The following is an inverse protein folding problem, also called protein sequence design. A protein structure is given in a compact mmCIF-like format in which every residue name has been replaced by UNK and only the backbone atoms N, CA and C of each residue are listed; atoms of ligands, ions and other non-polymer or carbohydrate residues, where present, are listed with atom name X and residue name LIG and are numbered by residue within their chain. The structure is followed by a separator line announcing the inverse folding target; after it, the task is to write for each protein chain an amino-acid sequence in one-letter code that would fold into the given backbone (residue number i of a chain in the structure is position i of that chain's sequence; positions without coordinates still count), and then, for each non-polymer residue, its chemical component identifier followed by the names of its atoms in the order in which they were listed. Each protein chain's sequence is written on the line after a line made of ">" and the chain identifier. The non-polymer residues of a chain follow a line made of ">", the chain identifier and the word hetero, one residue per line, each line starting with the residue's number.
data_IF_217509074717
#
_entry.id   IF_217509074717
#
_cell.length_a   1.000
_cell.length_b   1.000
_cell.length_c   1.000
_cell.angle_alpha   90.00
_cell.angle_beta   90.00
_cell.angle_gamma   90.00
#
_symmetry.space_group_name_H-M   'P 1'
#
loop_
_entity.id
_entity.type
_entity.pdbx_description
1 polymer ?
#
# COMPACT_ATOMS: atom_id res chain seq x y z
N UNK A 1 5.74 17.22 9.10
CA UNK A 1 7.30 16.64 8.88
C UNK A 1 7.33 15.34 8.41
N UNK A 2 8.45 15.64 7.43
CA UNK A 2 8.90 14.67 6.51
C UNK A 2 9.50 13.30 6.59
N UNK A 3 9.12 12.75 7.30
CA UNK A 3 10.01 10.82 7.58
C UNK A 3 10.74 10.66 6.18
N UNK A 4 11.30 10.59 6.04
CA UNK A 4 12.54 9.67 4.94
C UNK A 4 13.51 8.69 5.73
N UNK A 5 12.93 7.50 5.13
CA UNK A 5 13.57 6.65 5.27
C UNK A 5 14.48 6.29 4.70
N UNK A 6 15.83 7.08 4.84
CA UNK A 6 16.98 6.20 3.43
C UNK A 6 17.26 4.95 4.08
N UNK A 7 16.81 4.00 3.30
CA UNK A 7 17.72 2.36 2.81
C UNK A 7 19.01 2.73 2.13
N UNK A 8 19.97 2.85 2.81
CA UNK A 8 21.60 2.92 1.64
C UNK A 8 22.06 1.29 2.05
N UNK A 9 22.20 0.73 1.09
CA UNK A 9 22.12 -0.51 0.85
C UNK A 9 23.55 -0.55 -0.12
N UNK A 10 24.65 -0.77 1.10
CA UNK A 10 25.80 -0.79 -0.01
C UNK A 10 26.29 -2.04 -0.69
N UNK A 11 26.79 -1.95 -1.67
CA UNK A 11 27.00 -3.55 -2.54
C UNK A 11 26.18 -3.95 -3.51
N UNK A 12 26.29 -3.25 -4.82
CA UNK A 12 24.77 -4.21 -5.71
C UNK A 12 24.63 -3.08 -7.31
N UNK A 13 25.26 -2.85 -8.38
CA UNK A 13 25.24 -2.56 -9.38
C UNK A 13 23.40 -2.13 -9.68
N UNK A 14 23.14 -1.50 -9.72
CA UNK A 14 21.83 -0.69 -10.05
C UNK A 14 20.62 -0.85 -8.80
N UNK A 15 20.42 -0.82 -7.43
CA UNK A 15 19.87 -0.45 -7.02
C UNK A 15 19.66 1.00 -6.50
N UNK A 16 19.02 1.60 -7.00
CA UNK A 16 19.34 3.23 -6.18
C UNK A 16 18.50 3.11 -4.87
N UNK A 17 18.69 4.47 -4.37
CA UNK A 17 17.98 4.91 -3.06
C UNK A 17 16.77 4.95 -2.76
N UNK A 18 15.52 4.65 -2.10
CA UNK A 18 14.85 4.53 -2.21
C UNK A 18 14.35 5.37 -0.75
N UNK A 19 12.86 6.01 -1.09
CA UNK A 19 12.83 7.06 -0.04
C UNK A 19 11.15 7.12 -0.09
N UNK A 20 10.59 6.90 0.97
CA UNK A 20 8.79 7.72 1.02
C UNK A 20 8.60 9.21 1.26
N UNK A 21 7.73 9.49 0.58
CA UNK A 21 7.22 10.86 0.55
C UNK A 21 5.69 10.88 0.65
N UNK A 22 5.25 12.27 1.29
CA UNK A 22 3.52 12.20 1.27
C UNK A 22 3.56 12.36 -0.28
N UNK A 23 2.30 11.93 -0.67
CA UNK A 23 2.01 11.86 -1.59
C UNK A 23 0.95 13.30 -2.17
N UNK A 24 0.84 13.88 -3.32
CA UNK A 24 0.61 15.30 -3.75
C UNK A 24 -0.66 14.96 -4.69
N UNK A 25 -1.50 16.07 -5.30
CA UNK A 25 -2.46 16.20 -6.19
C UNK A 25 -1.98 15.58 -7.15
N UNK A 26 -0.57 16.19 -7.80
CA UNK A 26 0.33 15.96 -9.26
C UNK A 26 0.66 14.36 -9.15
N UNK A 27 0.57 13.35 -8.23
CA UNK A 27 0.77 12.36 -8.04
C UNK A 27 -0.45 11.05 -8.50
N UNK A 28 -1.49 11.97 -8.62
CA UNK A 28 -2.89 11.30 -8.60
C UNK A 28 -3.18 9.73 -9.93
N UNK A 29 -2.22 10.62 -11.52
CA UNK A 29 -2.20 9.93 -12.34
C UNK A 29 -1.22 9.04 -12.35
N UNK A 30 -0.05 9.16 -11.44
CA UNK A 30 0.72 8.01 -11.16
C UNK A 30 0.63 6.96 -10.19
N UNK A 31 0.12 7.26 -9.38
CA UNK A 31 -0.93 6.03 -8.88
C UNK A 31 -1.78 5.53 -9.18
N UNK A 32 -2.81 6.17 -9.95
CA UNK A 32 -4.18 5.84 -10.48
C UNK A 32 -3.31 4.34 -11.53
N UNK A 33 -2.26 4.81 -12.38
CA UNK A 33 -1.27 3.59 -13.22
C UNK A 33 -1.00 2.67 -12.45
N UNK A 34 -0.51 2.82 -11.39
CA UNK A 34 0.29 1.56 -10.58
C UNK A 34 -0.93 0.71 -10.47
N UNK A 35 -2.22 1.10 -9.66
CA UNK A 35 -3.48 0.25 -9.46
C UNK A 35 -3.88 -0.38 -10.97
N UNK A 36 -4.19 0.74 -12.14
CA UNK A 36 -4.62 0.11 -13.23
C UNK A 36 -4.01 -1.01 -14.17
N UNK A 37 -2.44 -0.87 -13.84
CA UNK A 37 -1.58 -1.59 -14.56
C UNK A 37 -0.97 -2.85 -13.52
N UNK A 38 -1.55 -2.81 -12.74
CA UNK A 38 -0.76 -3.70 -11.46
C UNK A 38 -0.77 -5.18 -11.99
N UNK A 39 -0.57 -6.44 -12.16
CA UNK A 39 -0.44 -8.05 -12.52
C UNK A 39 -1.09 -8.49 -11.48
N UNK A 40 -1.02 -7.95 -10.10
CA UNK A 40 -1.62 -8.62 -8.99
C UNK A 40 -3.33 -8.90 -8.90
N UNK A 41 -3.81 -7.87 -10.19
CA UNK A 41 -5.47 -7.80 -10.46
C UNK A 41 -5.37 -8.37 -11.90
N UNK A 42 -4.57 -9.22 -12.53
CA UNK A 42 -4.49 -9.68 -13.45
C UNK A 42 -5.82 -11.29 -13.63
N UNK A 43 -6.39 -10.93 -14.83
CA UNK A 43 -7.45 -12.52 -14.72
C UNK A 43 -8.58 -11.94 -14.19
N UNK A 44 -9.22 -13.23 -13.64
CA UNK A 44 -10.47 -12.74 -12.98
C UNK A 44 -10.81 -11.60 -11.76
N UNK A 45 -8.95 -10.74 -11.34
CA UNK A 45 -9.47 -10.19 -10.20
C UNK A 45 -8.90 -8.50 -11.29
N UNK A 46 -8.94 -8.91 -12.56
CA UNK A 46 -9.09 -7.12 -13.18
C UNK A 46 -10.23 -6.39 -13.07
N UNK A 47 -11.19 -7.36 -13.27
CA UNK A 47 -12.42 -6.03 -13.38
C UNK A 47 -12.23 -5.44 -11.81
N UNK A 48 -11.82 -5.16 -10.62
CA UNK A 48 -11.87 -4.74 -9.11
C UNK A 48 -10.83 -3.50 -9.68
N UNK A 49 -10.10 -3.58 -10.50
CA UNK A 49 -9.28 -2.05 -10.77
C UNK A 49 -9.85 -1.69 -12.32
N UNK A 50 -10.16 -1.88 -12.96
CA UNK A 50 -10.39 -1.24 -14.27
C UNK A 50 -11.55 -0.41 -14.08
N UNK A 51 -10.94 1.17 -14.65
CA UNK A 51 -11.92 2.28 -14.06
C UNK A 51 -11.31 2.53 -12.75
N UNK A 52 -11.09 2.22 -12.09
CA UNK A 52 -10.53 2.57 -10.70
C UNK A 52 -9.14 3.73 -10.85
N UNK A 53 -9.61 4.93 -10.14
CA UNK A 53 -9.09 6.35 -9.96
C UNK A 53 -8.94 6.78 -8.70
N UNK A 54 -7.63 6.78 -8.64
CA UNK A 54 -6.93 7.65 -7.60
C UNK A 54 -6.67 9.18 -7.69
N UNK A 55 -8.11 9.38 -7.23
CA UNK A 55 -8.43 11.11 -6.97
C UNK A 55 -7.50 11.98 -6.10
N UNK A 56 -7.04 13.22 -6.69
CA UNK A 56 -6.38 14.36 -5.81
C UNK A 56 -7.03 14.73 -4.54
N UNK A 57 -8.63 14.47 -4.35
CA UNK A 57 -9.47 15.25 -3.39
C UNK A 57 -8.60 13.15 -1.88
N UNK A 58 -9.06 12.92 -2.36
CA UNK A 58 -8.59 11.30 -1.71
C UNK A 58 -7.08 11.26 -1.24
N UNK A 59 -6.16 11.82 -2.29
CA UNK A 59 -4.93 11.92 -1.78
C UNK A 59 -4.64 12.74 -0.88
N UNK A 60 -5.32 14.32 -0.77
CA UNK A 60 -4.90 15.26 0.17
C UNK A 60 -5.93 14.97 1.55
N UNK A 61 -7.12 14.41 1.47
CA UNK A 61 -7.87 13.49 2.92
C UNK A 61 -7.49 12.67 3.58
N UNK A 62 -7.13 11.67 2.80
CA UNK A 62 -6.44 10.48 3.38
C UNK A 62 -4.66 11.14 4.10
N UNK A 63 -4.40 9.97 4.71
CA UNK A 63 -2.85 9.84 4.64
C UNK A 63 -2.34 8.96 3.21
N UNK A 64 -1.94 9.47 2.48
CA UNK A 64 -1.17 9.06 1.19
C UNK A 64 0.56 8.93 1.01
N UNK A 65 0.97 8.19 1.31
CA UNK A 65 2.41 8.21 0.62
C UNK A 65 2.99 7.29 -0.78
N UNK A 66 4.32 7.50 -1.08
CA UNK A 66 5.02 6.72 -2.00
C UNK A 66 6.26 6.56 -2.24
N UNK A 67 6.43 4.96 -2.28
CA UNK A 67 7.96 5.00 -2.29
C UNK A 67 8.17 5.74 -3.68
N UNK A 68 9.55 6.46 -3.51
CA UNK A 68 10.29 6.39 -5.13
C UNK A 68 11.69 6.68 -4.82
N UNK A 69 12.23 6.06 -6.44
CA UNK A 69 13.78 6.45 -6.52
C UNK A 69 14.64 7.53 -6.37
N UNK A 70 15.53 7.62 -6.80
CA UNK A 70 16.54 8.64 -7.11
C UNK A 70 16.35 9.99 -8.06
N UNK A 71 15.16 9.40 -9.26
CA UNK A 71 14.36 10.08 -10.38
C UNK A 71 12.74 10.47 -10.25
N UNK A 72 12.67 10.22 -8.70
CA UNK A 72 11.08 10.67 -8.54
C UNK A 72 10.48 10.00 -9.07
N UNK A 73 11.32 8.70 -9.70
CA UNK A 73 9.43 7.32 -10.29
C UNK A 73 9.00 7.09 -8.74
N UNK A 74 7.87 6.78 -8.98
CA UNK A 74 7.02 5.79 -8.22
C UNK A 74 7.18 4.40 -8.24
N UNK A 75 7.95 3.87 -7.43
CA UNK A 75 8.06 2.20 -7.11
C UNK A 75 6.31 1.90 -5.93
N UNK A 76 5.46 2.50 -5.34
CA UNK A 76 4.73 1.98 -4.90
C UNK A 76 4.14 2.90 -4.04
N UNK A 77 3.08 2.38 -3.39
CA UNK A 77 2.53 3.62 -2.26
C UNK A 77 0.98 3.11 -1.28
N UNK A 78 0.80 3.33 -0.16
CA UNK A 78 -0.53 3.26 0.31
C UNK A 78 -1.00 4.41 0.58
N UNK A 79 -2.32 4.07 0.66
CA UNK A 79 -3.71 4.81 1.35
C UNK A 79 -4.05 4.18 2.44
N UNK A 80 -3.49 5.24 4.00
CA UNK A 80 -3.88 4.96 5.25
C UNK A 80 -5.53 5.98 5.48
N UNK A 81 -6.51 5.44 5.63
CA UNK A 81 -7.82 6.01 6.55
C UNK A 81 -7.10 5.73 7.56
N UNK A 82 -7.69 7.36 8.43
CA UNK A 82 -7.36 7.34 9.97
C UNK A 82 -8.93 6.67 10.68
N UNK A 83 -10.30 7.54 10.10
CA UNK A 83 -11.36 7.25 10.74
C UNK A 83 -12.66 6.14 9.88
N UNK A 84 -13.01 5.08 9.98
CA UNK A 84 -11.86 3.97 10.77
C UNK A 84 -10.92 3.75 10.45
N UNK A 85 -10.04 3.51 11.01
CA UNK A 85 -8.61 2.75 10.69
C UNK A 85 -8.11 1.83 9.78
N UNK A 86 -7.92 1.79 8.69
CA UNK A 86 -8.28 1.03 7.42
C UNK A 86 -6.35 1.53 6.61
N UNK A 87 -6.13 0.37 6.39
CA UNK A 87 -5.44 0.04 5.26
C UNK A 87 -6.11 0.31 3.85
N UNK A 88 -6.09 1.07 3.55
CA UNK A 88 -7.45 1.41 2.23
C UNK A 88 -6.50 0.49 0.66
N UNK A 89 -5.75 1.36 0.69
CA UNK A 89 -4.69 1.02 -0.31
C UNK A 89 -3.40 0.51 -0.29
N UNK A 90 -2.93 -0.44 -0.73
CA UNK A 90 -1.43 -0.53 -1.09
C UNK A 90 -0.70 -1.00 -2.71
N UNK A 91 -0.13 -0.65 -3.13
CA UNK A 91 0.79 -1.55 -4.46
C UNK A 91 1.71 -0.97 -4.51
N UNK A 92 2.38 -1.86 -5.00
CA UNK A 92 4.06 -1.86 -5.56
C UNK A 92 4.51 -2.13 -7.34
N UNK A 93 4.71 -1.36 -7.75
CA UNK A 93 4.95 -1.59 -9.25
C UNK A 93 5.57 -2.93 -9.67
N UNK A 94 4.75 -3.25 -10.82
CA UNK A 94 4.94 -4.62 -11.25
C UNK A 94 7.14 -4.74 -11.51
N UNK A 95 7.24 -3.52 -11.56
CA UNK A 95 9.08 -3.25 -12.46
C UNK A 95 9.55 -3.18 -10.68
N UNK A 96 8.76 -2.62 -9.84
CA UNK A 96 10.04 -2.59 -8.26
C UNK A 96 9.16 -3.99 -7.27
N UNK A 97 9.01 -5.05 -8.13
CA UNK A 97 8.51 -6.22 -6.84
C UNK A 97 10.00 -6.70 -6.54
N UNK A 98 10.28 -7.35 -5.69
CA UNK A 98 11.61 -8.25 -5.07
C UNK A 98 12.23 -7.39 -4.49
N UNK A 99 12.14 -5.90 -4.08
CA UNK A 99 12.89 -5.22 -3.98
C UNK A 99 12.65 -4.28 -2.21
N UNK A 100 11.47 -4.88 -1.52
CA UNK A 100 11.24 -5.13 -0.48
C UNK A 100 10.31 -3.66 -0.17
N UNK A 101 9.92 -3.19 -1.44
CA UNK A 101 9.32 -1.74 -1.28
C UNK A 101 8.10 -2.02 -0.58
N UNK A 102 7.34 -3.25 -0.56
CA UNK A 102 5.96 -3.52 0.41
C UNK A 102 6.79 -3.45 1.50
N UNK A 103 7.48 -4.19 2.16
CA UNK A 103 8.06 -4.38 3.26
C UNK A 103 8.21 -2.85 4.35
N UNK A 104 9.00 -2.07 3.14
CA UNK A 104 9.36 -0.55 3.24
C UNK A 104 7.73 0.41 3.41
N UNK A 105 6.87 -0.03 2.52
CA UNK A 105 5.73 0.68 2.98
C UNK A 105 4.90 0.36 4.11
N UNK A 106 4.59 -0.94 4.74
CA UNK A 106 3.66 -1.16 5.69
C UNK A 106 4.71 -1.16 6.86
N UNK A 107 5.74 -0.95 6.99
CA UNK A 107 6.59 -0.03 7.90
C UNK A 107 6.44 1.27 8.55
N UNK A 108 6.77 1.81 7.19
CA UNK A 108 5.99 3.42 7.07
C UNK A 108 4.66 3.86 7.51
N UNK A 109 3.61 2.88 7.03
CA UNK A 109 2.13 3.27 7.03
C UNK A 109 2.04 2.28 8.92
N UNK A 110 3.07 2.11 9.49
CA UNK A 110 2.55 1.15 11.04
C UNK A 110 3.23 2.59 11.93
N UNK A 111 4.32 3.13 11.70
CA UNK A 111 4.76 4.47 12.11
C UNK A 111 3.84 5.72 12.13
N UNK A 112 2.99 6.33 10.77
CA UNK A 112 2.26 6.85 10.74
C UNK A 112 1.16 6.95 11.30
N UNK A 113 0.48 5.44 11.90
CA UNK A 113 -0.67 5.06 12.11
C UNK A 113 -0.52 5.28 13.96
N UNK A 114 0.62 4.61 14.31
CA UNK A 114 0.85 4.86 15.24
C UNK A 114 0.96 6.23 15.77
N UNK A 115 1.63 7.23 15.15
CA UNK A 115 1.82 8.76 15.14
C UNK A 115 0.35 9.44 15.47
N UNK A 116 -0.53 8.74 14.73
CA UNK A 116 -1.83 9.23 14.45
C UNK A 116 -2.67 8.62 15.94
N UNK A 117 -2.05 7.87 16.63
CA UNK A 117 -2.44 7.65 17.75
C UNK A 117 -3.57 6.34 17.63
N UNK A 118 -3.03 5.63 16.60
CA UNK A 118 -4.12 4.21 16.29
C UNK A 118 -3.18 2.93 17.00
N UNK A 119 -4.10 2.25 17.24
CA UNK A 119 -3.91 0.98 17.83
C UNK A 119 -3.41 -0.16 17.14
N UNK A 120 -4.41 -0.51 15.81
CA UNK A 120 -4.07 -1.13 15.25
C UNK A 120 -4.62 -0.53 13.38
N UNK A 121 -4.69 -1.38 12.72
CA UNK A 121 -5.00 -1.05 11.25
C UNK A 121 -5.57 -2.16 10.66
N UNK A 122 -7.04 -1.84 10.48
CA UNK A 122 -7.92 -2.81 9.18
C UNK A 122 -6.80 -3.45 8.33
N UNK A 123 -6.75 -4.04 7.71
CA UNK A 123 -6.80 -4.81 6.71
C UNK A 123 -7.64 -5.60 5.47
N UNK A 124 -8.29 -5.15 4.61
CA UNK A 124 -8.97 -6.01 3.41
C UNK A 124 -8.18 -6.40 2.40
N UNK A 125 -7.75 -7.90 2.37
CA UNK A 125 -7.02 -8.03 1.54
C UNK A 125 -7.04 -8.52 -0.17
N UNK A 126 -7.05 -7.71 -0.88
CA UNK A 126 -6.58 -8.75 -2.03
C UNK A 126 -6.03 -10.34 -1.78
N UNK A 127 -7.19 -11.54 -2.02
CA UNK A 127 -6.46 -12.63 -1.59
C UNK A 127 -5.03 -13.62 -1.86
N UNK A 128 -4.50 -12.62 -2.78
CA UNK A 128 -3.29 -13.62 -3.47
C UNK A 128 -2.12 -13.02 -2.00
N UNK A 129 -2.75 -11.67 -1.60
CA UNK A 129 -1.70 -10.93 -0.96
C UNK A 129 -1.48 -11.25 0.98
N UNK A 130 -2.47 -12.12 1.07
CA UNK A 130 -2.65 -12.75 2.67
C UNK A 130 -1.11 -12.77 3.50
N UNK A 131 -0.61 -13.86 2.76
CA UNK A 131 0.73 -14.10 2.39
C UNK A 131 1.34 -12.92 3.08
N UNK A 132 1.82 -11.64 2.12
CA UNK A 132 2.58 -10.86 2.38
C UNK A 132 2.24 -9.99 3.77
N UNK A 133 1.07 -9.70 3.56
CA UNK A 133 0.47 -9.21 5.29
C UNK A 133 1.01 -9.74 6.53
N UNK A 134 0.67 -11.49 6.67
CA UNK A 134 1.01 -12.05 7.15
C UNK A 134 2.57 -11.83 7.65
N UNK A 135 3.14 -12.26 7.07
CA UNK A 135 4.74 -11.70 6.75
C UNK A 135 5.15 -10.88 7.64
N UNK A 136 4.43 -9.58 7.60
CA UNK A 136 4.66 -8.45 8.60
C UNK A 136 4.26 -7.89 8.91
N UNK A 137 3.42 -9.10 9.97
CA UNK A 137 3.26 -9.18 11.32
C UNK A 137 1.07 -9.16 11.42
N UNK A 138 0.29 -9.16 10.28
CA UNK A 138 -0.91 -9.11 10.52
C UNK A 138 -1.05 -10.36 11.17
N UNK A 139 -2.53 -10.32 12.00
CA UNK A 139 -3.25 -11.21 12.08
C UNK A 139 -5.03 -11.03 10.93
N UNK A 140 -4.89 -12.78 10.80
CA UNK A 140 -6.41 -12.57 10.30
C UNK A 140 -7.35 -13.09 11.57
N UNK A 141 -8.34 -11.95 11.06
CA UNK A 141 -9.52 -11.91 12.04
C UNK A 141 -10.91 -12.02 11.50
N UNK A 142 -11.03 -12.41 10.01
CA UNK A 142 -12.38 -12.82 9.64
C UNK A 142 -12.34 -12.60 8.22
N UNK A 143 -13.25 -12.52 7.20
CA UNK A 143 -13.51 -12.58 5.97
C UNK A 143 -14.58 -11.78 5.76
N UNK A 144 -14.15 -10.96 4.57
CA UNK A 144 -15.79 -9.97 4.05
C UNK A 144 -15.56 -10.47 2.84
N UNK A 145 -17.22 -11.21 3.05
CA UNK A 145 -17.82 -11.63 2.05
C UNK A 145 -18.30 -10.85 0.67
N UNK A 146 -17.90 -11.93 -0.56
CA UNK A 146 -18.40 -11.24 -1.66
C UNK A 146 -19.72 -10.59 -1.88
N UNK A 147 -19.43 -9.37 -2.72
CA UNK A 147 -20.53 -8.01 -2.81
C UNK A 147 -20.46 -7.98 -4.02
N UNK A 148 -21.12 -8.93 -4.88
CA UNK A 148 -21.48 -9.07 -6.52
C UNK A 148 -22.45 -7.57 -6.96
N UNK A 149 -22.11 -7.01 -7.63
CA UNK A 149 -21.48 -7.17 -8.76
C UNK A 149 -20.05 -6.55 -8.48
N UNK A 150 -19.93 -5.60 -7.71
CA UNK A 150 -18.54 -5.24 -7.34
C UNK A 150 -17.24 -5.84 -6.99
N UNK A 151 -17.84 -7.05 -6.03
CA UNK A 151 -16.89 -7.66 -5.59
C UNK A 151 -17.30 -9.30 -5.47
N UNK A 152 -16.74 -10.32 -6.30
CA UNK A 152 -17.36 -11.30 -6.89
C UNK A 152 -16.60 -12.81 -5.93
N UNK A 153 -15.85 -12.38 -5.02
CA UNK A 153 -14.91 -13.39 -4.25
C UNK A 153 -14.92 -12.70 -3.03
N UNK A 154 -14.97 -13.27 -1.86
CA UNK A 154 -14.21 -13.19 -0.87
C UNK A 154 -12.84 -12.68 0.11
N UNK A 155 -12.82 -11.73 0.89
CA UNK A 155 -11.52 -11.70 0.84
C UNK A 155 -11.05 -11.68 2.20
N UNK A 156 -10.04 -11.99 2.55
CA UNK A 156 -9.37 -12.21 3.79
C UNK A 156 -9.14 -10.59 4.92
N UNK A 157 -9.92 -10.68 6.11
CA UNK A 157 -9.74 -9.41 7.27
C UNK A 157 -8.63 -9.67 7.85
N UNK A 158 -7.44 -8.69 7.84
CA UNK A 158 -6.83 -9.05 9.14
C UNK A 158 -6.72 -7.54 9.71
N UNK A 159 -5.85 -7.46 10.85
CA UNK A 159 -5.55 -6.68 11.77
C UNK A 159 -3.92 -6.59 12.05
N UNK A 160 -3.32 -5.51 11.88
CA UNK A 160 -2.10 -5.31 11.86
C UNK A 160 -1.63 -4.10 12.78
N UNK A 161 -1.37 -4.42 14.20
CA UNK A 161 -1.00 -3.61 15.42
C UNK A 161 0.20 -2.57 15.58
N UNK A 162 0.33 -1.74 15.40
CA UNK A 162 0.55 -0.56 15.49
C UNK A 162 2.56 -0.44 16.44
N UNK A 163 2.45 -1.39 17.21
CA UNK A 163 3.01 -1.18 18.51
C UNK A 163 4.46 -2.13 18.06
N UNK A 164 4.53 -2.60 17.28
CA UNK A 164 5.51 -3.11 16.59
C UNK A 164 6.16 -4.35 17.08
N UNK A 165 5.35 -5.15 17.67
CA UNK A 165 6.12 -6.50 18.32
C UNK A 165 5.80 -7.46 17.55
#
# INVERSE_FOLDING_TARGET
>A
MRSSITTSRGGGAGRGEVRVRRAVARDARRLTRLVTASRAYEGHYAPMVAGYRVGPDYIETHRVFAAVDAEERVLGFYALILTPPELDLMFVGDHAQGRGIGRLLVGHMREEARRAGLAAVRIVSHPPAEGFYRSVGARRTGTVTAAPPAVMWDRPELSLATDGS
#
